data_IF_425999201119
#
_entry.id   IF_425999201119
#
_cell.length_a   1.000
_cell.length_b   1.000
_cell.length_c   1.000
_cell.angle_alpha   90.00
_cell.angle_beta   90.00
_cell.angle_gamma   90.00
#
_symmetry.space_group_name_H-M   'P 1'
#
loop_
_entity.id
_entity.type
_entity.pdbx_description
1 polymer ?
#
# COMPACT_ATOMS: atom_id res chain seq x y z
N UNK A 1 7.60 11.52 9.91
CA UNK A 1 5.89 12.05 10.44
C UNK A 1 5.29 10.92 10.45
N UNK A 2 4.64 10.91 11.59
CA UNK A 2 3.96 9.38 12.19
C UNK A 2 2.40 9.79 12.00
N UNK A 3 1.87 8.92 11.08
CA UNK A 3 0.03 8.96 11.75
C UNK A 3 -0.80 8.12 10.90
N UNK A 4 -1.91 7.88 11.18
CA UNK A 4 -3.25 7.07 10.27
C UNK A 4 -3.13 7.91 8.83
N UNK A 5 -3.17 7.17 7.84
CA UNK A 5 -4.01 7.62 6.70
C UNK A 5 -4.96 7.81 6.47
N UNK A 6 -5.95 9.02 6.66
CA UNK A 6 -7.21 9.24 6.28
C UNK A 6 -7.41 9.33 5.17
N UNK A 7 -6.69 9.03 4.17
CA UNK A 7 -7.00 8.09 2.06
C UNK A 7 -5.76 7.78 1.91
N UNK A 8 -6.31 6.57 0.89
CA UNK A 8 -5.09 5.78 -0.22
C UNK A 8 -3.84 6.59 -0.51
N UNK A 9 -2.65 6.21 0.42
CA UNK A 9 -1.51 6.48 -0.33
C UNK A 9 -0.82 5.66 -1.21
N UNK A 10 -0.82 6.04 -2.16
CA UNK A 10 0.25 5.94 -3.21
C UNK A 10 1.70 6.47 -3.30
N UNK A 11 2.72 5.48 -2.75
CA UNK A 11 4.38 5.19 -2.63
C UNK A 11 4.88 5.40 -3.97
N UNK A 12 5.40 6.09 -4.69
CA UNK A 12 6.20 6.33 -6.08
C UNK A 12 7.62 6.40 -5.77
N UNK A 13 8.32 5.76 -6.74
CA UNK A 13 9.86 5.65 -6.68
C UNK A 13 10.41 7.21 -7.67
N UNK A 14 11.69 7.19 -7.29
CA UNK A 14 12.16 8.29 -8.36
C UNK A 14 11.85 8.02 -10.10
N UNK A 15 11.57 7.03 -10.07
CA UNK A 15 11.46 6.82 -11.78
C UNK A 15 9.65 6.51 -11.99
N UNK A 16 9.18 7.66 -11.52
CA UNK A 16 7.73 7.08 -11.40
C UNK A 16 7.11 5.65 -11.08
N UNK A 17 8.12 4.70 -10.56
CA UNK A 17 7.29 3.37 -11.07
C UNK A 17 6.48 3.49 -9.29
N UNK A 18 5.35 2.82 -9.56
CA UNK A 18 4.69 2.18 -7.89
C UNK A 18 5.57 1.70 -7.68
N UNK A 19 5.71 1.80 -6.05
CA UNK A 19 6.55 0.86 -5.06
C UNK A 19 5.16 0.17 -4.37
N UNK A 20 4.40 0.68 -3.68
CA UNK A 20 3.16 0.30 -2.74
C UNK A 20 1.81 1.08 -3.05
N UNK A 21 0.62 0.07 -2.85
CA UNK A 21 -0.55 0.87 -2.35
C UNK A 21 -1.01 1.28 -1.06
N UNK A 22 -0.70 1.99 -0.01
CA UNK A 22 -1.23 2.02 1.05
C UNK A 22 -2.62 2.32 1.33
N UNK A 23 -3.78 1.46 1.87
CA UNK A 23 -4.63 1.62 2.48
C UNK A 23 -5.19 2.40 3.44
N UNK A 24 -6.38 2.92 3.24
CA UNK A 24 -7.04 4.21 4.02
C UNK A 24 -7.10 3.48 6.20
N UNK A 25 -6.62 4.05 6.94
CA UNK A 25 -6.24 3.93 8.00
C UNK A 25 -4.79 3.43 8.57
N UNK A 26 -3.88 3.35 7.59
CA UNK A 26 -2.53 2.06 7.47
C UNK A 26 -2.00 3.59 8.19
N UNK A 27 -1.15 3.09 9.67
CA UNK A 27 -0.67 3.93 10.14
C UNK A 27 0.70 4.21 9.46
N UNK A 28 0.99 5.04 9.00
CA UNK A 28 2.46 5.25 7.59
C UNK A 28 3.52 6.16 9.15
N UNK A 29 4.36 5.71 9.31
CA UNK A 29 6.08 6.31 10.02
C UNK A 29 7.13 5.70 9.47
N UNK A 30 8.33 6.75 10.17
CA UNK A 30 9.27 6.76 9.60
C UNK A 30 9.67 5.05 8.95
N UNK A 31 9.82 4.36 10.24
CA UNK A 31 9.98 3.07 10.34
C UNK A 31 9.23 2.23 9.26
N UNK A 32 7.91 2.28 9.13
CA UNK A 32 7.46 1.46 8.38
C UNK A 32 8.00 1.72 6.55
N UNK A 33 8.20 3.23 6.69
CA UNK A 33 8.91 3.46 5.46
C UNK A 33 10.12 2.97 4.95
N UNK A 34 11.18 2.95 5.91
CA UNK A 34 11.90 2.23 5.63
C UNK A 34 11.99 0.70 5.35
N UNK A 35 10.95 -0.03 6.37
CA UNK A 35 10.91 -1.17 5.78
C UNK A 35 10.21 -1.60 4.34
N UNK A 36 9.38 -0.47 3.91
CA UNK A 36 8.78 -0.74 2.80
C UNK A 36 9.79 -0.41 1.69
N UNK A 37 10.67 0.27 1.55
CA UNK A 37 11.74 0.20 0.83
C UNK A 37 13.00 -0.25 0.55
N UNK A 38 13.34 -1.38 2.02
CA UNK A 38 13.83 -2.34 1.93
C UNK A 38 13.37 -3.66 1.25
N UNK A 39 11.97 -3.91 1.65
CA UNK A 39 11.95 -4.88 0.91
C UNK A 39 11.28 -4.64 -0.89
N UNK A 40 11.27 -3.46 -0.80
CA UNK A 40 10.91 -2.75 -2.37
C UNK A 40 11.87 -3.72 -3.29
N UNK A 41 13.75 -3.02 -2.42
CA UNK A 41 14.88 -3.01 -3.36
C UNK A 41 14.97 -4.43 -3.38
N UNK A 42 15.08 -5.33 -2.07
CA UNK A 42 15.08 -6.78 -2.20
C UNK A 42 14.23 -7.51 -3.26
N UNK A 43 12.90 -6.97 -3.54
CA UNK A 43 11.91 -7.60 -4.64
C UNK A 43 12.45 -7.45 -6.18
N UNK A 44 12.70 -5.66 -5.63
CA UNK A 44 13.12 -5.30 -7.42
C UNK A 44 11.85 -4.86 -8.12
N UNK A 45 10.78 -5.05 -7.62
CA UNK A 45 9.38 -4.55 -8.11
C UNK A 45 8.60 -4.18 -7.32
N UNK A 46 7.39 -3.21 -7.58
CA UNK A 46 6.48 -3.08 -6.93
C UNK A 46 5.51 -3.98 -6.08
N UNK A 47 5.62 -3.62 -4.75
CA UNK A 47 4.84 -4.74 -3.70
C UNK A 47 3.26 -4.49 -3.43
N UNK A 48 2.74 -5.80 -3.61
CA UNK A 48 1.30 -6.15 -3.84
C UNK A 48 0.74 -6.38 -1.96
N UNK A 49 -0.20 -6.32 -2.24
CA UNK A 49 -1.41 -6.40 -0.91
C UNK A 49 -0.62 -7.66 -0.04
N UNK A 50 -0.46 -8.48 -0.85
CA UNK A 50 0.34 -9.68 -0.14
C UNK A 50 1.89 -9.32 0.39
N UNK A 51 2.95 -8.47 -0.15
CA UNK A 51 4.04 -8.37 0.15
C UNK A 51 3.67 -7.28 1.59
N UNK A 52 2.26 -6.50 1.67
CA UNK A 52 2.33 -5.44 2.74
C UNK A 52 1.94 -6.39 3.50
N UNK A 53 0.79 -7.01 3.67
CA UNK A 53 0.42 -8.54 4.59
C UNK A 53 1.69 -9.18 5.37
N UNK A 54 2.52 -9.21 4.56
CA UNK A 54 3.78 -10.45 5.42
C UNK A 54 4.56 -9.11 5.86
N UNK A 55 4.76 -7.85 5.34
CA UNK A 55 5.81 -6.63 6.08
C UNK A 55 5.09 -5.99 7.36
N UNK A 56 3.63 -6.24 7.40
CA UNK A 56 2.72 -5.58 8.41
C UNK A 56 1.68 -6.64 8.65
N UNK A 57 2.32 -7.86 8.76
CA UNK A 57 1.11 -8.86 9.81
C UNK A 57 0.34 -8.57 10.87
N UNK A 58 0.65 -7.26 11.64
CA UNK A 58 0.10 -7.32 13.32
C UNK A 58 -0.56 -5.78 12.51
N UNK A 59 -0.76 -5.20 11.44
CA UNK A 59 -1.55 -4.36 10.72
C UNK A 59 -2.86 -4.16 10.73
N UNK A 60 -3.81 -4.32 11.08
CA UNK A 60 -5.27 -4.72 10.38
C UNK A 60 -5.69 -4.32 9.55
N UNK A 61 -5.37 -2.94 9.32
CA UNK A 61 -5.86 -2.35 8.10
C UNK A 61 -5.41 -2.77 6.70
N UNK A 62 -4.09 -3.70 6.61
CA UNK A 62 -3.66 -4.17 5.83
C UNK A 62 -4.35 -5.70 5.71
N UNK A 63 -4.56 -5.88 7.00
CA UNK A 63 -5.03 -7.64 6.69
C UNK A 63 -6.34 -7.54 6.24
N UNK A 64 -6.90 -6.43 6.66
CA UNK A 64 -8.36 -6.18 6.89
C UNK A 64 -8.18 -4.92 6.04
N UNK A 65 -8.04 -4.72 5.41
CA UNK A 65 -8.42 -3.50 3.92
C UNK A 65 -10.09 -3.58 4.31
N UNK A 66 -10.46 -2.00 4.89
CA UNK A 66 -11.68 -2.04 4.78
C UNK A 66 -12.49 -2.71 3.62
N UNK A 67 -13.38 -3.55 3.85
CA UNK A 67 -14.09 -3.76 2.78
C UNK A 67 -15.02 -2.76 2.05
N UNK A 68 -14.09 -2.56 0.81
CA UNK A 68 -14.56 -1.22 -0.45
C UNK A 68 -15.27 -1.84 -0.43
N UNK A 69 -16.96 -1.55 -0.74
CA UNK A 69 -17.79 -2.00 -0.63
C UNK A 69 -18.02 -2.27 -2.18
N UNK A 70 -17.13 -3.52 -2.87
CA UNK A 70 -17.56 -3.54 -4.26
C UNK A 70 -17.58 -2.37 -5.34
N UNK A 71 -17.00 -1.14 -5.01
CA UNK A 71 -17.00 -0.33 -6.26
C UNK A 71 -15.57 -0.86 -6.55
N UNK A 72 -15.58 -1.85 -7.48
CA UNK A 72 -15.16 -2.50 -8.99
C UNK A 72 -14.31 -0.83 -9.23
N UNK A 73 -13.21 -1.00 -9.74
CA UNK A 73 -12.35 -0.31 -10.86
C UNK A 73 -12.90 -0.91 -11.74
N UNK A 74 -14.65 -0.60 -12.30
CA UNK A 74 -15.02 -0.72 -13.05
C UNK A 74 -14.63 0.17 -14.05
N UNK A 75 -12.93 0.14 -14.72
CA UNK A 75 -12.77 0.62 -15.70
C UNK A 75 -14.17 0.07 -17.23
N UNK A 76 -14.95 0.59 -16.76
CA UNK A 76 -16.51 -0.34 -17.98
C UNK A 76 -15.53 0.59 -19.16
N UNK A 77 -14.68 0.33 -19.66
CA UNK A 77 -14.75 0.14 -21.00
C UNK A 77 -15.85 0.19 -21.48
N UNK A 78 -16.38 1.26 -22.33
CA UNK A 78 -17.22 1.29 -23.29
C UNK A 78 -17.92 2.29 -23.94
N UNK A 79 -18.51 2.69 -25.40
CA UNK A 79 -18.03 2.55 -26.56
C UNK A 79 -18.06 3.81 -27.39
#
# INVERSE_FOLDING_TARGET
MAGKLSEPKVITDLNQKVVCLLPIGFYFNDERWEMIWDRYEKKGDTLSMADLKALFPDEETVQKPAEDSGETFNHKKQP
#
